data_IF_472218169864
#
_entry.id   IF_472218169864
#
_cell.length_a   1.000
_cell.length_b   1.000
_cell.length_c   1.000
_cell.angle_alpha   90.00
_cell.angle_beta   90.00
_cell.angle_gamma   90.00
#
_symmetry.space_group_name_H-M   'P 1'
#
loop_
_entity.id
_entity.type
_entity.pdbx_description
1 polymer ?
#
# COMPACT_ATOMS: atom_id res chain seq x y z
N UNK A 1 14.04 -7.55 -31.30
CA UNK A 1 13.20 -6.51 -30.49
C UNK A 1 12.61 -6.58 -29.47
N UNK A 2 11.92 -8.16 -29.17
CA UNK A 2 11.68 -8.25 -27.42
C UNK A 2 12.32 -9.23 -26.97
N UNK A 3 13.41 -9.43 -27.46
CA UNK A 3 14.26 -10.20 -27.08
C UNK A 3 14.92 -9.66 -25.32
N UNK A 4 15.16 -8.45 -25.25
CA UNK A 4 14.98 -7.65 -24.37
C UNK A 4 13.90 -7.52 -23.10
N UNK A 5 12.86 -8.14 -23.60
CA UNK A 5 11.41 -8.17 -23.14
C UNK A 5 10.82 -9.51 -23.05
N UNK A 6 11.09 -10.24 -22.39
CA UNK A 6 11.31 -11.81 -22.18
C UNK A 6 9.59 -11.88 -21.92
N UNK A 7 9.38 -11.56 -20.41
CA UNK A 7 8.36 -11.99 -20.01
C UNK A 7 6.83 -11.40 -20.18
N UNK A 8 6.07 -11.95 -19.50
CA UNK A 8 4.28 -10.75 -20.10
C UNK A 8 4.00 -10.73 -18.68
N UNK A 9 2.92 -10.62 -18.07
CA UNK A 9 2.53 -10.00 -16.95
C UNK A 9 2.44 -10.99 -16.09
N UNK A 10 1.54 -12.47 -16.45
CA UNK A 10 1.76 -13.80 -15.89
C UNK A 10 2.92 -14.23 -15.74
N UNK A 11 3.90 -14.09 -15.94
CA UNK A 11 4.80 -14.70 -15.64
C UNK A 11 5.69 -14.43 -14.58
N UNK A 12 5.00 -13.32 -13.47
CA UNK A 12 6.00 -13.10 -12.40
C UNK A 12 4.70 -12.66 -11.34
N UNK A 13 4.89 -12.74 -10.37
CA UNK A 13 4.06 -12.43 -9.21
C UNK A 13 4.43 -10.50 -8.66
N UNK A 14 3.05 -10.08 -8.13
CA UNK A 14 3.51 -8.80 -7.81
C UNK A 14 2.66 -8.66 -6.17
N UNK A 15 3.39 -7.66 -5.49
CA UNK A 15 3.28 -7.01 -4.29
C UNK A 15 2.95 -5.81 -4.47
N UNK A 16 1.34 -4.95 -4.52
CA UNK A 16 2.00 -3.38 -4.19
C UNK A 16 2.57 -2.94 -5.25
N UNK A 17 2.12 -3.53 -6.83
CA UNK A 17 2.81 -2.83 -7.91
C UNK A 17 3.14 -1.36 -7.85
N UNK A 18 4.06 -0.33 -8.25
CA UNK A 18 3.80 0.94 -8.74
C UNK A 18 4.07 0.87 -10.39
N UNK A 19 3.76 1.61 -11.24
CA UNK A 19 4.34 2.19 -12.72
C UNK A 19 3.94 3.75 -13.04
N UNK A 20 5.27 3.77 -13.30
CA UNK A 20 5.70 5.16 -13.59
C UNK A 20 5.56 4.71 -15.40
N UNK A 21 4.95 5.90 -15.76
CA UNK A 21 4.86 5.69 -17.79
C UNK A 21 6.02 7.43 -17.52
N UNK A 22 6.99 7.10 -17.75
CA UNK A 22 8.22 8.19 -18.08
C UNK A 22 8.44 8.33 -19.48
N UNK A 23 8.16 9.14 -19.62
CA UNK A 23 7.78 10.47 -20.94
C UNK A 23 9.64 10.67 -21.33
N UNK A 24 10.47 10.25 -20.30
CA UNK A 24 12.09 11.01 -20.88
C UNK A 24 12.10 9.62 -21.75
N UNK A 25 12.24 8.31 -21.30
CA UNK A 25 12.98 7.60 -21.69
C UNK A 25 11.42 6.72 -22.83
N UNK A 26 11.08 7.02 -22.45
CA UNK A 26 9.79 6.49 -23.51
C UNK A 26 9.34 4.64 -23.20
N UNK A 27 9.40 4.59 -21.75
CA UNK A 27 9.55 3.40 -20.85
C UNK A 27 8.19 3.48 -19.97
N UNK A 28 7.19 1.80 -19.86
CA UNK A 28 7.07 2.44 -18.73
C UNK A 28 7.71 1.04 -17.28
N UNK A 29 8.16 1.74 -16.45
CA UNK A 29 8.78 1.02 -15.00
C UNK A 29 8.13 1.04 -14.12
N UNK A 30 7.77 -0.44 -13.86
CA UNK A 30 6.87 -1.05 -12.70
C UNK A 30 7.68 -1.62 -11.57
N UNK A 31 7.84 -0.65 -10.22
CA UNK A 31 8.22 -1.04 -9.21
C UNK A 31 7.61 -2.43 -8.45
N UNK A 32 8.26 -3.22 -7.87
CA UNK A 32 7.54 -4.42 -6.83
C UNK A 32 8.48 -4.83 -5.98
N UNK A 33 7.37 -4.61 -4.81
CA UNK A 33 7.94 -5.18 -2.92
C UNK A 33 9.05 -6.65 -4.06
N UNK A 34 10.01 -7.15 -3.47
CA UNK A 34 10.62 -8.36 -3.50
C UNK A 34 10.01 -9.11 -2.37
N UNK A 35 8.78 -9.69 -2.35
CA UNK A 35 8.06 -10.54 -1.12
C UNK A 35 8.95 -11.90 -1.10
N UNK A 36 10.18 -12.13 -1.85
CA UNK A 36 11.02 -13.08 -1.52
C UNK A 36 10.79 -14.07 -2.62
N UNK A 37 10.54 -13.56 -3.33
CA UNK A 37 10.45 -13.81 -4.99
C UNK A 37 12.16 -14.44 -5.50
N UNK A 38 12.34 -13.30 -5.76
CA UNK A 38 13.98 -13.40 -6.00
C UNK A 38 15.11 -13.31 -4.43
N UNK A 39 15.42 -14.16 -4.50
CA UNK A 39 16.31 -14.92 -3.44
C UNK A 39 18.00 -14.90 -3.32
N UNK A 40 18.80 -14.52 -4.51
CA UNK A 40 19.74 -14.28 -4.74
C UNK A 40 20.52 -12.66 -4.56
N UNK A 41 21.63 -12.58 -3.83
CA UNK A 41 22.21 -12.05 -3.70
C UNK A 41 22.14 -10.78 -4.65
N UNK A 42 22.20 -10.47 -5.55
CA UNK A 42 21.75 -9.45 -6.35
C UNK A 42 20.41 -8.78 -6.44
N UNK A 43 19.64 -9.61 -5.70
CA UNK A 43 18.03 -9.05 -5.46
C UNK A 43 17.76 -8.94 -3.72
N UNK A 44 18.64 -8.94 -3.30
CA UNK A 44 18.51 -8.44 -1.91
C UNK A 44 18.10 -9.63 -0.98
N UNK A 45 18.37 -11.24 -1.34
CA UNK A 45 17.88 -12.23 -0.76
C UNK A 45 16.13 -12.30 -0.46
N UNK A 46 15.61 -11.23 -1.44
CA UNK A 46 14.37 -11.35 -1.67
C UNK A 46 13.67 -10.14 -0.13
N UNK A 47 14.63 -9.12 -0.24
CA UNK A 47 13.79 -7.95 0.86
C UNK A 47 14.53 -6.55 -0.27
N UNK A 48 14.18 -6.41 -1.06
CA UNK A 48 14.39 -5.48 -2.13
C UNK A 48 12.79 -4.92 -2.80
N UNK A 49 13.51 -3.63 -3.39
CA UNK A 49 12.18 -2.99 -4.49
C UNK A 49 13.24 -3.98 -5.61
N UNK A 50 12.25 -4.52 -7.01
CA UNK A 50 12.48 -5.19 -8.10
C UNK A 50 11.66 -4.02 -9.08
N UNK A 51 12.48 -3.97 -10.02
CA UNK A 51 11.97 -3.09 -11.35
C UNK A 51 12.08 -4.08 -12.56
N UNK A 52 10.71 -3.92 -13.09
CA UNK A 52 11.02 -4.48 -14.41
C UNK A 52 10.79 -3.56 -15.44
N UNK A 53 11.00 -2.84 -16.88
CA UNK A 53 11.08 -2.39 -17.49
C UNK A 53 9.78 -2.82 -18.73
N UNK A 54 9.19 -2.36 -19.66
CA UNK A 54 8.39 -2.36 -20.40
C UNK A 54 8.24 -1.20 -21.57
N UNK A 55 8.13 -1.49 -22.46
CA UNK A 55 7.61 -0.45 -23.99
C UNK A 55 6.18 -0.95 -24.03
N UNK A 56 5.02 -1.78 -23.93
CA UNK A 56 4.46 -1.32 -24.33
C UNK A 56 2.88 -1.86 -23.10
N UNK A 57 3.54 -2.18 -21.89
CA UNK A 57 2.51 -3.01 -21.16
C UNK A 57 2.47 -4.42 -21.15
N UNK A 58 2.89 -4.88 -21.94
CA UNK A 58 2.49 -6.02 -21.84
C UNK A 58 3.81 -7.34 -22.48
N UNK A 59 4.69 -6.70 -22.99
CA UNK A 59 6.30 -7.03 -22.47
C UNK A 59 7.33 -6.90 -21.85
N UNK A 60 7.69 -7.49 -20.77
CA UNK A 60 8.44 -6.68 -19.29
C UNK A 60 10.05 -7.76 -19.47
N UNK A 61 10.87 -6.70 -18.76
CA UNK A 61 12.33 -7.10 -19.08
C UNK A 61 12.31 -8.28 -17.74
N UNK A 62 13.69 -8.62 -17.67
CA UNK A 62 13.64 -9.42 -16.72
C UNK A 62 13.91 -8.39 -15.28
N UNK A 63 13.42 -9.00 -13.95
CA UNK A 63 13.72 -7.81 -12.92
C UNK A 63 15.20 -7.85 -12.34
N UNK A 64 15.14 -6.41 -12.35
CA UNK A 64 16.36 -6.20 -11.93
C UNK A 64 16.34 -5.48 -10.23
N UNK A 65 17.06 -5.55 -8.79
CA UNK A 65 17.17 -5.01 -7.93
C UNK A 65 17.74 -3.45 -7.97
N UNK A 66 16.58 -2.39 -7.45
CA UNK A 66 17.15 -1.29 -8.00
C UNK A 66 16.74 -0.16 -6.10
N UNK A 67 16.45 -0.67 -5.44
CA UNK A 67 17.28 -0.87 -3.19
C UNK A 67 17.00 -2.65 -3.14
N UNK A 68 17.59 -1.96 -2.10
CA UNK A 68 17.70 -3.01 -0.80
C UNK A 68 18.04 -2.82 0.32
N UNK A 69 18.04 -3.99 1.63
CA UNK A 69 17.85 -3.79 3.24
C UNK A 69 18.99 -4.00 3.55
N UNK A 70 19.97 -4.90 2.96
CA UNK A 70 20.95 -5.83 3.45
C UNK A 70 22.35 -5.15 3.22
N UNK A 71 22.34 -3.97 2.36
CA UNK A 71 23.70 -3.47 2.72
C UNK A 71 23.75 -1.75 3.40
N UNK A 72 22.55 -1.74 4.20
CA UNK A 72 22.18 -0.67 4.93
C UNK A 72 23.37 0.22 5.42
N UNK A 73 22.91 1.78 5.84
CA UNK A 73 24.22 2.33 6.23
C UNK A 73 23.68 2.21 7.76
N UNK A 74 25.28 1.89 8.34
CA UNK A 74 25.49 2.00 9.84
C UNK A 74 24.41 2.92 10.67
N UNK A 75 23.59 2.69 11.32
CA UNK A 75 22.76 3.40 12.31
C UNK A 75 21.41 3.75 11.75
N UNK A 76 21.04 3.06 10.38
CA UNK A 76 20.00 3.47 9.42
C UNK A 76 18.53 3.11 10.78
N UNK A 77 17.89 3.49 10.83
CA UNK A 77 16.48 3.49 11.56
C UNK A 77 15.48 2.13 10.96
N UNK A 78 15.82 1.09 10.12
CA UNK A 78 15.13 0.63 9.72
C UNK A 78 16.49 -0.98 9.48
N UNK A 79 16.28 -2.20 9.48
CA UNK A 79 16.68 -3.06 9.13
C UNK A 79 15.82 -4.46 8.23
N UNK A 80 16.41 -5.29 8.13
CA UNK A 80 16.53 -6.37 7.29
C UNK A 80 15.22 -7.23 7.80
N UNK A 81 14.36 -6.69 9.22
CA UNK A 81 13.55 -7.84 9.24
C UNK A 81 12.18 -8.22 8.56
N UNK A 82 11.74 -7.42 7.45
CA UNK A 82 11.13 -7.24 5.81
C UNK A 82 11.78 -7.07 4.89
N UNK A 83 10.66 -7.04 4.08
CA UNK A 83 10.93 -6.32 2.85
C UNK A 83 10.14 -4.94 2.32
N UNK A 84 11.02 -3.94 1.58
CA UNK A 84 10.85 -2.54 1.81
C UNK A 84 8.69 -3.58 0.75
N UNK A 85 7.94 -2.45 1.23
CA UNK A 85 6.47 -2.63 1.03
C UNK A 85 6.18 -0.95 0.23
N UNK A 86 4.92 -1.53 -0.83
CA UNK A 86 4.71 -0.57 -1.57
C UNK A 86 5.52 0.66 -2.24
N UNK A 87 6.38 0.28 -3.45
CA UNK A 87 7.39 1.25 -3.44
C UNK A 87 6.51 2.49 -4.93
N UNK A 88 6.23 3.60 -4.55
CA UNK A 88 5.85 4.27 -5.71
C UNK A 88 7.02 5.23 -6.15
N UNK A 89 7.35 5.28 -7.10
CA UNK A 89 8.21 6.70 -7.50
C UNK A 89 7.81 7.48 -8.43
N UNK A 90 8.01 8.92 -8.04
CA UNK A 90 7.52 9.79 -9.12
C UNK A 90 9.08 10.33 -9.45
N UNK A 91 8.48 11.36 -10.63
CA UNK A 91 9.56 12.19 -11.59
C UNK A 91 8.97 13.30 -10.50
N UNK A 92 9.82 14.32 -10.03
CA UNK A 92 10.25 15.58 -9.37
C UNK A 92 11.07 16.60 -10.44
N UNK A 93 11.40 17.51 -10.84
CA UNK A 93 12.15 18.39 -10.88
C UNK A 93 13.03 18.15 -11.33
N UNK A 94 13.22 17.18 -12.29
CA UNK A 94 14.24 16.26 -13.24
C UNK A 94 14.81 14.99 -12.22
N UNK A 95 14.40 14.62 -11.42
CA UNK A 95 14.79 13.23 -10.25
C UNK A 95 13.78 12.15 -10.12
N UNK A 96 14.40 11.24 -9.39
CA UNK A 96 13.07 10.43 -9.10
C UNK A 96 13.29 10.09 -7.77
N UNK A 97 11.83 9.89 -7.26
CA UNK A 97 11.59 10.09 -5.92
C UNK A 97 10.72 8.70 -5.50
N UNK A 98 11.84 7.98 -4.76
CA UNK A 98 11.19 6.44 -4.40
C UNK A 98 10.10 6.84 -3.36
N UNK A 99 8.97 6.70 -2.72
CA UNK A 99 8.59 6.52 -1.33
C UNK A 99 8.26 4.78 -1.12
N UNK A 100 8.91 4.84 -0.23
CA UNK A 100 8.88 3.12 0.03
C UNK A 100 8.75 2.67 2.05
N UNK A 101 7.73 2.16 2.27
CA UNK A 101 7.59 1.29 3.44
C UNK A 101 8.81 0.85 4.10
N UNK A 102 9.15 0.92 4.81
CA UNK A 102 10.43 0.32 5.61
C UNK A 102 10.18 0.12 7.05
N UNK A 103 11.10 -1.01 7.64
CA UNK A 103 10.38 -1.68 8.97
C UNK A 103 11.61 -1.62 9.99
N UNK A 104 11.39 -1.65 11.05
CA UNK A 104 12.37 -2.19 12.07
C UNK A 104 11.49 -3.10 13.12
N UNK A 105 12.86 -3.90 13.64
CA UNK A 105 12.61 -4.51 15.08
C UNK A 105 12.32 -3.89 16.14
N UNK A 106 11.74 -3.77 17.02
CA UNK A 106 11.48 -3.01 18.25
C UNK A 106 12.17 -4.02 19.24
N UNK A 107 12.95 -3.37 20.23
CA UNK A 107 14.23 -3.68 21.20
C UNK A 107 12.68 -4.33 22.48
N UNK A 108 11.73 -3.68 22.53
CA UNK A 108 11.14 -4.35 23.65
C UNK A 108 9.25 -3.94 22.93
N UNK A 109 8.99 -5.49 22.44
CA UNK A 109 6.87 -4.93 21.54
C UNK A 109 6.39 -4.24 22.62
N UNK A 110 5.43 -2.76 22.06
CA UNK A 110 4.88 -2.36 22.58
C UNK A 110 3.35 -2.17 22.68
N UNK A 111 2.33 -1.43 23.44
CA UNK A 111 0.79 -1.86 23.10
C UNK A 111 0.34 -1.41 21.86
N UNK A 112 -0.91 -1.32 21.59
CA UNK A 112 -1.54 -0.56 20.68
C UNK A 112 -1.59 1.17 21.01
N UNK A 113 -1.64 2.17 20.61
CA UNK A 113 -2.28 3.03 21.14
C UNK A 113 -3.45 3.60 21.44
N UNK A 114 -4.24 3.04 20.67
CA UNK A 114 -5.85 3.12 20.37
C UNK A 114 -6.60 1.73 20.09
N UNK A 115 -7.98 1.52 20.04
CA UNK A 115 -8.64 0.61 20.07
C UNK A 115 -9.32 0.21 21.18
N UNK A 116 -10.43 -1.00 21.17
CA UNK A 116 -10.71 -1.75 22.27
C UNK A 116 -10.22 -1.84 23.58
N UNK A 117 -10.52 -1.91 25.07
CA UNK A 117 -9.41 -2.50 26.13
C UNK A 117 -9.23 -3.78 25.64
N UNK A 118 -9.83 -4.72 24.98
CA UNK A 118 -9.56 -5.91 24.87
C UNK A 118 -8.51 -5.97 23.77
N UNK A 119 -7.85 -5.66 22.83
CA UNK A 119 -6.95 -5.01 21.89
C UNK A 119 -5.93 -4.28 22.38
N UNK A 120 -6.21 -3.45 23.52
CA UNK A 120 -4.59 -2.91 23.81
C UNK A 120 -4.51 -3.69 25.06
N UNK A 121 -4.64 -4.73 25.39
CA UNK A 121 -4.73 -5.44 26.90
C UNK A 121 -3.53 -6.64 26.20
N UNK A 122 -4.60 -7.12 25.11
CA UNK A 122 -3.84 -8.49 24.80
C UNK A 122 -2.88 -8.80 23.10
N UNK A 123 -2.83 -7.46 22.89
CA UNK A 123 -1.95 -7.00 21.60
C UNK A 123 -0.44 -6.63 22.09
N UNK A 124 0.43 -7.15 21.05
CA UNK A 124 1.75 -6.38 20.85
C UNK A 124 2.19 -6.19 19.40
N UNK A 125 2.93 -4.70 19.28
CA UNK A 125 3.85 -4.33 18.18
C UNK A 125 4.67 -4.49 18.53
N UNK A 126 5.45 -5.76 18.06
CA UNK A 126 7.08 -5.88 17.93
C UNK A 126 7.83 -5.14 16.65
N UNK A 127 7.39 -4.70 15.73
CA UNK A 127 7.96 -3.88 14.58
C UNK A 127 7.67 -2.50 14.35
N UNK A 128 8.17 -1.60 14.00
CA UNK A 128 8.06 -0.04 13.53
C UNK A 128 8.16 0.29 12.27
N UNK A 129 7.35 0.37 11.34
CA UNK A 129 7.13 0.82 10.19
C UNK A 129 7.01 2.37 10.04
N UNK A 130 7.57 2.72 8.68
CA UNK A 130 7.53 4.30 8.63
C UNK A 130 7.72 4.15 6.65
N UNK A 131 7.14 5.40 6.48
CA UNK A 131 7.69 5.95 4.85
C UNK A 131 8.81 6.80 4.72
N UNK A 132 9.76 5.56 3.75
CA UNK A 132 10.97 6.84 3.45
C UNK A 132 11.05 7.28 2.29
N UNK A 133 11.53 8.54 2.23
CA UNK A 133 12.13 8.57 0.27
C UNK A 133 13.00 8.82 0.24
N UNK A 134 13.29 8.05 -0.97
CA UNK A 134 15.18 7.51 -1.64
C UNK A 134 14.89 8.51 -2.52
N UNK A 135 15.97 8.87 -3.27
CA UNK A 135 16.24 9.62 -4.59
C UNK A 135 17.15 8.66 -5.51
N UNK A 136 16.79 9.03 -7.00
CA UNK A 136 17.60 8.55 -7.55
C UNK A 136 17.50 9.61 -9.33
N UNK A 137 18.70 9.94 -9.93
CA UNK A 137 18.64 10.38 -11.19
C UNK A 137 18.13 9.79 -12.38
N UNK A 138 18.24 8.89 -11.93
CA UNK A 138 17.34 8.24 -13.20
C UNK A 138 15.92 7.20 -12.84
N UNK A 139 15.09 6.94 -13.19
CA UNK A 139 13.85 5.81 -13.01
C UNK A 139 14.76 4.51 -12.61
N UNK A 140 15.72 4.28 -13.08
CA UNK A 140 16.19 2.73 -13.00
C UNK A 140 17.32 2.63 -11.44
N UNK A 141 16.85 3.83 -10.98
CA UNK A 141 17.90 3.97 -9.92
C UNK A 141 19.40 4.01 -9.80
N UNK A 142 20.48 3.97 -9.17
CA UNK A 142 20.35 3.05 -8.16
C UNK A 142 19.41 4.18 -6.70
N UNK A 143 18.64 3.77 -6.26
CA UNK A 143 17.61 4.47 -5.16
C UNK A 143 18.65 4.43 -3.32
N UNK A 144 18.67 5.85 -3.37
CA UNK A 144 19.54 5.96 -1.72
C UNK A 144 18.95 7.18 -0.74
N UNK A 145 17.99 6.17 0.25
CA UNK A 145 17.60 7.03 0.95
C UNK A 145 18.28 8.32 1.51
N UNK A 146 17.53 9.58 1.65
CA UNK A 146 18.14 10.67 1.90
C UNK A 146 18.17 10.93 3.20
N UNK A 147 17.74 10.16 4.28
CA UNK A 147 17.85 10.37 5.47
C UNK A 147 17.64 8.93 6.23
N UNK A 148 18.80 8.39 5.86
CA UNK A 148 18.71 6.80 6.60
C UNK A 148 18.34 6.43 8.15
N UNK A 149 18.31 7.65 8.84
CA UNK A 149 18.50 7.36 10.20
C UNK A 149 16.94 8.03 10.63
N UNK A 150 16.25 8.37 9.88
CA UNK A 150 14.72 8.59 10.10
C UNK A 150 13.73 8.48 8.63
N UNK A 151 12.44 7.59 9.01
CA UNK A 151 10.98 8.04 8.15
C UNK A 151 11.23 9.34 7.91
N UNK A 152 10.35 10.29 6.59
CA UNK A 152 9.95 11.16 6.38
C UNK A 152 8.34 10.75 7.31
N UNK A 153 7.74 9.92 7.47
CA UNK A 153 7.00 10.29 8.27
C UNK A 153 7.38 10.42 9.82
N UNK A 154 6.38 10.88 10.43
CA UNK A 154 6.84 11.63 12.01
C UNK A 154 7.06 9.44 12.89
N UNK A 155 8.27 10.00 13.66
CA UNK A 155 8.87 8.64 14.06
C UNK A 155 8.02 7.82 15.44
N UNK A 156 6.95 8.82 15.76
CA UNK A 156 5.93 7.83 16.74
C UNK A 156 4.83 7.34 16.01
N UNK A 157 4.64 7.60 14.80
CA UNK A 157 3.83 7.02 14.12
C UNK A 157 3.78 5.64 13.31
N UNK A 158 3.44 4.56 13.30
CA UNK A 158 3.66 3.62 12.45
C UNK A 158 2.70 4.07 11.30
N UNK A 159 3.64 4.26 10.47
CA UNK A 159 3.08 4.77 9.07
C UNK A 159 3.60 3.70 8.18
N UNK A 160 2.67 3.77 6.56
CA UNK A 160 2.70 2.77 5.42
C UNK A 160 2.12 3.53 3.92
N UNK A 161 2.67 2.62 3.03
CA UNK A 161 2.20 3.33 1.90
C UNK A 161 2.18 4.93 1.61
N UNK A 162 3.10 5.60 1.46
CA UNK A 162 3.15 7.17 1.40
C UNK A 162 3.28 6.98 -0.47
N UNK A 163 2.21 8.07 -0.58
CA UNK A 163 2.03 8.61 -2.15
C UNK A 163 1.95 9.83 -2.27
N UNK A 164 2.58 10.10 -3.33
CA UNK A 164 2.94 11.97 -3.53
C UNK A 164 1.57 12.58 -4.31
N UNK A 165 1.13 13.41 -3.36
CA UNK A 165 0.24 14.30 -3.60
C UNK A 165 0.73 15.62 -4.52
N UNK A 166 0.27 16.44 -5.14
CA UNK A 166 0.49 17.97 -5.21
C UNK A 166 -0.81 18.53 -5.61
N UNK A 167 -0.46 19.27 -4.43
CA UNK A 167 -1.71 20.55 -4.61
C UNK A 167 -2.04 21.79 -5.54
N UNK A 168 -2.78 22.27 -5.46
CA UNK A 168 -3.22 23.20 -6.73
C UNK A 168 -2.72 24.26 -6.74
N UNK A 169 -1.79 24.80 -5.90
CA UNK A 169 -0.61 25.64 -5.59
C UNK A 169 0.70 24.92 -6.30
N UNK A 170 0.90 23.64 -6.49
CA UNK A 170 1.93 23.05 -7.05
C UNK A 170 2.77 22.52 -6.08
N UNK A 171 2.22 22.99 -4.34
CA UNK A 171 2.62 21.97 -2.82
C UNK A 171 2.93 20.82 -3.01
N UNK A 172 3.87 19.86 -2.34
CA UNK A 172 4.15 18.64 -2.51
C UNK A 172 3.77 18.39 -1.06
N UNK A 173 2.47 16.90 -0.96
CA UNK A 173 2.41 16.75 0.25
C UNK A 173 2.61 14.88 -0.30
N UNK A 174 2.93 14.36 1.29
CA UNK A 174 2.71 12.63 0.96
C UNK A 174 1.41 12.38 1.79
N UNK A 175 0.75 11.65 0.90
CA UNK A 175 -0.27 10.84 1.92
C UNK A 175 0.17 9.38 1.75
N UNK A 176 -0.31 8.87 3.15
CA UNK A 176 0.19 7.74 3.98
C UNK A 176 -0.64 7.27 4.81
N UNK A 177 -0.86 6.25 5.42
CA UNK A 177 -1.96 5.61 6.17
C UNK A 177 -0.82 5.44 7.81
N UNK A 178 -1.68 5.89 8.85
CA UNK A 178 -1.17 5.39 10.01
C UNK A 178 -1.81 3.87 10.20
N UNK A 179 -0.84 3.12 10.48
CA UNK A 179 -1.61 1.88 10.68
C UNK A 179 -2.07 1.42 11.87
N UNK A 180 -3.55 0.72 11.44
CA UNK A 180 -4.87 0.21 12.11
C UNK A 180 -3.72 -0.46 13.63
N UNK A 181 -2.51 -1.32 12.89
CA UNK A 181 -2.08 -1.93 14.54
C UNK A 181 -1.95 -1.72 15.45
N UNK A 182 -1.10 -0.30 15.05
CA UNK A 182 -0.99 0.98 16.25
C UNK A 182 -2.63 1.51 16.77
N UNK A 183 -3.28 1.40 15.71
CA UNK A 183 -4.94 2.19 15.76
C UNK A 183 -5.99 1.66 16.32
N UNK A 184 -6.03 0.28 16.00
CA UNK A 184 -7.50 -0.40 15.65
C UNK A 184 -8.18 -0.06 14.75
N UNK A 185 -8.28 1.10 14.14
CA UNK A 185 -9.02 2.14 13.07
C UNK A 185 -8.09 2.65 12.37
N UNK A 186 -7.15 1.99 11.15
CA UNK A 186 -6.49 3.02 10.61
C UNK A 186 -6.74 4.50 10.15
N UNK A 187 -6.32 4.85 10.20
CA UNK A 187 -6.55 6.31 9.40
C UNK A 187 -5.73 6.65 8.05
N UNK A 188 -5.96 7.18 6.86
CA UNK A 188 -5.16 8.34 5.84
C UNK A 188 -5.03 9.67 6.73
N UNK A 189 -3.77 10.48 6.22
CA UNK A 189 -3.04 11.07 6.91
C UNK A 189 -2.31 11.83 6.22
N UNK A 190 -1.88 13.30 5.97
CA UNK A 190 -1.15 13.79 4.92
C UNK A 190 -0.31 14.75 5.58
N UNK A 191 1.02 14.68 5.05
CA UNK A 191 2.14 15.53 5.59
C UNK A 191 2.77 16.74 4.49
N UNK A 192 2.85 17.84 4.57
CA UNK A 192 3.39 18.49 3.45
C UNK A 192 4.99 18.27 3.12
N UNK A 193 5.71 18.30 2.28
CA UNK A 193 6.58 17.73 2.05
C UNK A 193 7.25 19.56 1.44
N UNK A 194 8.93 19.03 1.51
CA UNK A 194 9.80 20.28 1.03
C UNK A 194 10.19 20.41 -0.62
N UNK A 195 9.83 21.02 -1.41
CA UNK A 195 9.18 20.87 -2.64
C UNK A 195 10.91 20.93 -3.56
N UNK A 196 12.03 21.42 -2.84
CA UNK A 196 13.51 20.75 -3.35
C UNK A 196 13.90 20.04 -2.86
N UNK A 197 13.53 19.01 -1.49
CA UNK A 197 13.66 17.69 -1.27
C UNK A 197 12.35 17.15 -0.76
N UNK A 198 11.61 15.59 -1.34
CA UNK A 198 10.95 15.13 -1.31
C UNK A 198 10.54 14.68 0.27
N UNK A 199 12.14 13.71 0.74
CA UNK A 199 12.43 13.29 1.84
C UNK A 199 12.31 14.03 2.99
N UNK A 200 12.00 15.09 3.61
CA UNK A 200 11.89 16.12 4.27
C UNK A 200 10.18 16.68 4.17
N UNK A 201 9.43 16.06 6.16
CA UNK A 201 8.61 16.42 6.03
C UNK A 201 7.98 18.07 6.66
N UNK A 202 7.79 18.84 6.31
CA UNK A 202 7.12 20.45 6.79
C UNK A 202 6.48 20.82 7.03
N UNK A 203 5.17 20.18 7.46
CA UNK A 203 4.08 20.02 8.41
C UNK A 203 3.73 18.71 9.61
N UNK A 204 3.05 19.63 10.55
CA UNK A 204 2.37 17.90 11.50
C UNK A 204 1.69 17.29 10.86
N UNK A 205 1.65 16.31 10.92
CA UNK A 205 0.12 15.04 10.11
C UNK A 205 -0.65 15.97 9.81
N UNK A 206 -1.91 16.08 9.02
CA UNK A 206 -3.03 16.41 9.16
C UNK A 206 -4.08 15.29 9.07
N UNK A 207 -5.09 14.92 9.76
CA UNK A 207 -5.97 13.87 9.28
C UNK A 207 -6.24 14.04 8.09
N UNK A 208 -7.01 13.12 7.41
CA UNK A 208 -7.96 12.92 6.53
C UNK A 208 -9.13 12.24 6.67
N UNK A 209 -9.17 11.02 6.79
CA UNK A 209 -9.84 9.92 7.52
C UNK A 209 -9.61 8.89 7.77
N UNK A 210 -10.32 7.88 8.52
CA UNK A 210 -10.23 7.06 9.31
C UNK A 210 -10.92 5.55 8.35
N UNK A 211 -10.35 4.31 8.23
CA UNK A 211 -11.29 3.25 7.77
C UNK A 211 -12.77 3.47 8.26
N UNK A 212 -12.93 3.38 9.36
CA UNK A 212 -14.62 3.07 10.06
C UNK A 212 -15.36 4.47 9.38
N UNK A 213 -14.86 5.39 9.11
CA UNK A 213 -15.47 6.79 8.12
C UNK A 213 -16.26 6.01 6.67
N UNK A 214 -16.02 5.80 6.11
CA UNK A 214 -16.31 4.40 5.00
C UNK A 214 -18.10 4.07 5.14
N UNK A 215 -18.46 4.61 3.90
CA UNK A 215 -20.07 4.26 3.95
C UNK A 215 -20.37 2.99 3.04
N UNK A 216 -19.26 1.78 2.91
CA UNK A 216 -19.31 0.39 2.44
C UNK A 216 -20.33 -0.32 2.87
N UNK A 217 -21.11 -1.08 2.43
CA UNK A 217 -21.98 -1.71 2.85
C UNK A 217 -21.56 -3.44 3.14
N UNK A 218 -22.25 -4.20 3.52
CA UNK A 218 -21.49 -5.52 3.99
C UNK A 218 -21.66 -6.32 2.78
N UNK A 219 -23.23 -5.85 1.89
CA UNK A 219 -23.58 -6.66 0.94
C UNK A 219 -22.49 -6.37 -0.70
N UNK A 220 -21.72 -5.16 -0.33
CA UNK A 220 -20.87 -5.07 -1.25
C UNK A 220 -19.43 -5.79 -1.61
N UNK A 221 -19.34 -6.16 -0.21
CA UNK A 221 -17.83 -7.53 -0.62
C UNK A 221 -17.64 -7.51 1.23
N UNK A 222 -16.01 -7.42 1.06
CA UNK A 222 -14.89 -7.51 2.51
C UNK A 222 -14.77 -6.06 2.76
N UNK A 223 -16.35 -5.63 2.93
CA UNK A 223 -16.21 -4.36 3.64
C UNK A 223 -16.25 -4.02 5.31
N UNK A 224 -15.16 -3.37 6.24
CA UNK A 224 -15.47 -3.24 7.11
C UNK A 224 -16.57 -3.72 8.20
N UNK A 225 -16.37 -5.49 8.92
CA UNK A 225 -18.02 -5.07 9.80
C UNK A 225 -18.05 -3.70 10.85
N UNK A 226 -19.18 -3.26 10.81
CA UNK A 226 -19.37 -1.70 10.98
C UNK A 226 -18.86 -0.64 10.33
N UNK A 227 -18.58 -0.13 9.02
CA UNK A 227 -18.87 0.51 8.05
C UNK A 227 -20.00 1.25 8.40
N UNK A 228 -20.73 1.41 9.04
CA UNK A 228 -21.62 2.77 9.35
C UNK A 228 -21.48 3.68 10.45
N UNK A 229 -20.72 4.78 9.99
CA UNK A 229 -20.68 6.01 10.85
C UNK A 229 -20.51 5.82 12.70
N UNK A 230 -19.31 4.68 12.34
CA UNK A 230 -18.86 4.41 13.80
C UNK A 230 -18.03 5.38 14.55
N UNK A 231 -18.45 6.10 15.71
CA UNK A 231 -17.64 6.84 16.72
C UNK A 231 -17.06 5.58 17.80
N UNK A 232 -16.15 5.64 17.29
CA UNK A 232 -15.05 4.46 17.70
C UNK A 232 -15.28 4.93 19.25
N UNK A 233 -14.60 6.15 19.90
CA UNK A 233 -14.74 6.61 21.29
C UNK A 233 -16.27 6.35 22.23
N UNK A 234 -16.95 5.98 21.20
CA UNK A 234 -18.72 6.09 22.35
C UNK A 234 -18.45 4.19 22.97
N UNK A 235 -19.51 4.38 24.01
CA UNK A 235 -20.34 3.33 24.25
C UNK A 235 -21.08 2.47 23.65
N UNK A 236 -21.31 2.70 22.56
CA UNK A 236 -22.03 2.37 21.70
C UNK A 236 -21.18 1.89 20.19
N UNK A 237 -20.47 2.18 20.19
CA UNK A 237 -19.27 1.55 19.17
C UNK A 237 -18.67 0.16 20.22
N UNK A 238 -18.53 0.63 21.10
CA UNK A 238 -17.57 -0.37 21.62
C UNK A 238 -18.98 -1.85 22.12
N UNK A 239 -20.22 -2.17 21.96
CA UNK A 239 -20.97 -2.86 22.27
C UNK A 239 -21.27 -3.14 20.52
N UNK A 240 -20.82 -2.48 19.66
CA UNK A 240 -20.99 -3.03 18.07
C UNK A 240 -19.95 -4.25 17.87
N UNK A 241 -18.69 -3.61 18.57
CA UNK A 241 -17.92 -4.17 18.19
C UNK A 241 -17.58 -5.61 19.07
N UNK A 242 -17.92 -7.19 18.86
CA UNK A 242 -17.55 -7.93 18.72
C UNK A 242 -16.20 -8.99 19.17
N UNK A 243 -16.15 -9.49 20.72
CA UNK A 243 -15.10 -9.41 21.27
C UNK A 243 -13.95 -10.15 19.98
N UNK A 244 -14.66 -10.50 19.22
CA UNK A 244 -13.44 -11.39 18.21
C UNK A 244 -13.24 -10.42 17.09
N UNK A 245 -13.65 -9.40 17.22
CA UNK A 245 -13.53 -8.44 16.08
C UNK A 245 -12.47 -7.85 15.15
N UNK A 246 -12.12 -8.09 13.57
CA UNK A 246 -10.70 -7.68 13.42
C UNK A 246 -10.68 -5.77 13.53
N UNK A 247 -9.54 -5.60 13.14
CA UNK A 247 -9.53 -3.90 13.47
C UNK A 247 -9.90 -3.58 11.77
N UNK A 248 -9.39 -2.45 11.46
CA UNK A 248 -9.77 -1.81 10.21
C UNK A 248 -8.80 -0.85 9.65
N UNK A 249 -8.40 -1.61 8.54
CA UNK A 249 -7.29 -1.45 7.91
C UNK A 249 -7.58 -0.21 7.01
N UNK A 250 -6.25 0.97 6.63
CA UNK A 250 -6.11 1.78 6.17
C UNK A 250 -4.97 1.35 5.10
N UNK A 251 -4.89 1.09 3.81
CA UNK A 251 -3.73 1.02 3.24
C UNK A 251 -3.50 1.50 1.48
N UNK A 252 -2.94 1.77 0.67
CA UNK A 252 -2.52 1.76 -0.34
C UNK A 252 -2.98 3.27 -0.95
N UNK A 253 -2.48 4.14 -0.43
CA UNK A 253 -3.26 5.74 -0.78
C UNK A 253 -2.95 5.86 -2.22
N UNK A 254 -3.75 6.44 -3.29
CA UNK A 254 -3.16 6.68 -4.54
C UNK A 254 -3.82 8.32 -4.97
N UNK A 255 -3.11 9.45 -5.27
CA UNK A 255 -4.11 10.71 -5.25
C UNK A 255 -3.43 10.61 -6.84
N UNK A 256 -4.84 11.27 -7.14
CA UNK A 256 -5.02 11.73 -8.72
C UNK A 256 -5.49 13.25 -8.93
N UNK A 257 -5.29 14.24 -9.75
CA UNK A 257 -5.99 15.07 -10.03
C UNK A 257 -6.98 15.05 -11.15
N UNK A 258 -8.22 14.84 -10.94
CA UNK A 258 -9.02 15.45 -12.21
C UNK A 258 -9.02 16.57 -13.14
N UNK A 259 -9.80 15.90 -14.01
CA UNK A 259 -9.44 17.20 -15.31
C UNK A 259 -10.09 18.57 -15.09
N UNK A 260 -10.75 18.06 -13.95
CA UNK A 260 -11.39 19.53 -13.18
C UNK A 260 -11.01 20.39 -12.27
N UNK A 261 -10.15 19.88 -11.72
CA UNK A 261 -8.78 20.16 -10.81
C UNK A 261 -9.45 19.47 -9.20
N UNK A 262 -10.31 18.87 -9.59
CA UNK A 262 -10.85 17.63 -8.09
C UNK A 262 -9.68 16.86 -8.02
N UNK A 263 -9.07 16.84 -6.29
CA UNK A 263 -8.20 15.60 -6.22
C UNK A 263 -8.78 14.43 -5.30
N UNK A 264 -8.40 13.21 -6.20
CA UNK A 264 -9.33 12.10 -5.83
C UNK A 264 -8.72 10.69 -5.29
N UNK A 265 -8.68 10.58 -4.36
CA UNK A 265 -8.28 9.87 -3.88
C UNK A 265 -8.35 8.04 -3.16
N UNK A 266 -7.89 7.22 -4.35
CA UNK A 266 -8.29 5.61 -4.10
C UNK A 266 -7.35 4.96 -2.94
N UNK A 267 -7.93 4.57 -1.73
CA UNK A 267 -7.48 3.77 -0.56
C UNK A 267 -8.18 2.10 -0.98
N UNK A 268 -7.30 1.08 -0.49
CA UNK A 268 -7.49 0.23 0.39
C UNK A 268 -8.04 0.13 1.29
N UNK A 269 -9.00 -0.54 1.45
CA UNK A 269 -9.92 -0.23 3.04
C UNK A 269 -10.66 -2.02 3.22
N UNK A 270 -10.27 -2.34 4.48
CA UNK A 270 -10.56 -4.12 4.54
C UNK A 270 -10.96 -3.72 6.39
N UNK A 271 -11.28 -5.10 6.98
CA UNK A 271 -11.32 -5.79 8.27
C UNK A 271 -10.01 -6.90 8.25
N UNK A 272 -9.50 -7.10 9.08
CA UNK A 272 -8.50 -8.13 9.38
C UNK A 272 -8.77 -9.06 10.91
N UNK A 273 -9.19 -10.12 10.68
CA UNK A 273 -10.07 -10.76 11.29
C UNK A 273 -8.34 -11.92 11.96
N UNK A 274 -8.22 -11.31 13.29
CA UNK A 274 -7.47 -11.93 13.98
C UNK A 274 -7.73 -13.08 14.75
N UNK A 275 -8.12 -14.24 14.74
CA UNK A 275 -8.27 -15.53 14.79
C UNK A 275 -7.93 -15.44 16.29
N UNK A 276 -8.29 -16.08 17.35
CA UNK A 276 -7.33 -16.43 19.04
C UNK A 276 -6.65 -17.62 18.87
N UNK A 277 -5.51 -17.22 18.91
CA UNK A 277 -4.51 -18.68 18.79
C UNK A 277 -5.37 -19.46 19.99
N UNK A 278 -6.01 -20.37 19.90
CA UNK A 278 -6.60 -21.64 20.90
C UNK A 278 -5.97 -22.52 20.41
N UNK A 279 -4.50 -23.05 21.28
CA UNK A 279 -4.14 -23.97 20.87
C UNK A 279 -5.27 -25.51 21.40
N UNK A 280 -6.08 -26.33 20.38
CA UNK A 280 -6.50 -27.34 20.43
C UNK A 280 -5.43 -28.58 20.66
N UNK A 281 -4.88 -29.25 21.59
CA UNK A 281 -3.99 -30.86 21.90
C UNK A 281 -3.86 -30.85 20.59
N UNK A 282 -3.07 -31.35 19.94
CA UNK A 282 -2.97 -32.38 19.27
C UNK A 282 -2.68 -32.28 17.57
N UNK A 283 -1.69 -32.35 17.14
CA UNK A 283 -1.87 -33.14 15.91
C UNK A 283 -0.17 -32.26 14.77
N UNK A 284 0.25 -33.73 15.58
CA UNK A 284 1.63 -34.07 14.92
C UNK A 284 1.66 -33.05 13.50
N UNK A 285 2.91 -32.35 12.90
CA UNK A 285 3.61 -31.84 11.47
C UNK A 285 4.07 -33.47 10.76
N UNK A 286 2.84 -33.59 9.78
CA UNK A 286 3.54 -34.68 9.03
C UNK A 286 3.48 -34.36 7.91
N UNK A 287 4.79 -33.96 7.09
CA UNK A 287 4.59 -33.18 5.86
C UNK A 287 4.35 -33.80 4.84
N UNK A 288 3.34 -33.92 3.88
CA UNK A 288 3.52 -33.84 2.51
C UNK A 288 2.77 -33.06 1.57
N UNK A 289 3.73 -32.27 0.22
CA UNK A 289 2.94 -32.15 -1.23
C UNK A 289 1.90 -31.37 -0.91
N UNK A 290 2.02 -30.52 -2.24
CA UNK A 290 1.10 -29.62 -2.88
C UNK A 290 0.42 -28.41 -2.41
N UNK A 291 -0.23 -27.19 -2.95
CA UNK A 291 -0.65 -25.95 -2.70
C UNK A 291 -1.92 -26.82 -3.67
N UNK A 292 -3.39 -27.01 -2.44
CA UNK A 292 -4.55 -27.17 -3.35
C UNK A 292 -4.76 -25.29 -3.74
N UNK A 293 -4.78 -25.53 -4.90
CA UNK A 293 -5.75 -24.62 -5.61
C UNK A 293 -7.02 -24.31 -5.30
N UNK A 294 -7.23 -23.35 -4.78
CA UNK A 294 -8.95 -22.90 -4.84
C UNK A 294 -9.12 -21.92 -5.79
N UNK A 295 -9.60 -22.48 -7.04
CA UNK A 295 -9.88 -21.70 -8.14
C UNK A 295 -11.44 -21.68 -7.97
N UNK A 296 -11.47 -20.21 -7.41
CA UNK A 296 -12.97 -19.49 -7.48
C UNK A 296 -13.02 -19.32 -9.12
N UNK A 297 -14.03 -19.74 -9.70
CA UNK A 297 -14.82 -19.81 -11.27
C UNK A 297 -15.55 -18.08 -10.61
N UNK A 298 -15.70 -17.13 -12.00
CA UNK A 298 -16.61 -16.26 -12.19
C UNK A 298 -17.57 -16.84 -12.36
N UNK A 299 -19.05 -16.78 -11.70
CA UNK A 299 -20.56 -16.54 -12.49
C UNK A 299 -20.82 -15.67 -12.68
N UNK A 300 -20.83 -14.89 -13.82
CA UNK A 300 -21.34 -13.75 -14.03
C UNK A 300 -23.04 -14.38 -14.19
N UNK A 301 -23.85 -13.32 -13.86
CA UNK A 301 -24.64 -12.97 -15.54
C UNK A 301 -25.13 -11.36 -14.98
N UNK A 302 -25.12 -10.94 -16.56
CA UNK A 302 -26.00 -9.63 -16.31
C UNK A 302 -25.46 -8.30 -16.36
N UNK A 303 -25.09 -8.25 -17.59
CA UNK A 303 -26.29 -7.26 -18.47
C UNK A 303 -26.35 -5.62 -18.14
N UNK A 304 -25.53 -4.62 -18.98
CA UNK A 304 -26.21 -3.85 -19.88
C UNK A 304 -27.44 -2.86 -19.33
N UNK A 305 -27.42 -1.95 -18.23
CA UNK A 305 -29.34 -0.88 -18.47
C UNK A 305 -28.34 0.46 -19.01
N UNK A 306 -28.47 0.90 -20.17
CA UNK A 306 -27.83 2.28 -20.18
C UNK A 306 -29.29 2.92 -20.83
N UNK A 307 -29.77 3.75 -19.82
CA UNK A 307 -30.87 4.48 -20.08
C UNK A 307 -30.91 4.85 -21.33
N UNK A 308 -31.18 4.76 -22.70
CA UNK A 308 -31.38 6.15 -23.49
C UNK A 308 -33.17 6.20 -24.12
N UNK A 309 -33.45 7.31 -23.33
CA UNK A 309 -35.05 7.61 -24.04
C UNK A 309 -35.02 8.52 -24.81
N UNK A 310 -34.97 7.65 -26.14
CA UNK A 310 -35.74 8.44 -27.25
C UNK A 310 -36.58 7.84 -28.17
N UNK A 311 -37.85 8.02 -27.87
CA UNK A 311 -38.69 7.90 -28.70
C UNK A 311 -38.93 7.83 -29.84
N UNK A 312 -38.26 7.64 -30.89
CA UNK A 312 -38.68 8.09 -32.42
C UNK A 312 -40.05 6.93 -32.58
N UNK A 313 -40.79 7.91 -32.97
CA UNK A 313 -42.58 7.32 -33.15
C UNK A 313 -42.06 6.63 -35.10
N UNK A 314 -42.59 5.62 -35.07
CA UNK A 314 -42.56 5.06 -37.02
C UNK A 314 -43.90 5.69 -37.97
N UNK A 315 -43.49 6.21 -38.60
CA UNK A 315 -44.97 6.75 -39.44
C UNK A 315 -45.11 4.77 -40.00
N UNK A 316 -46.38 5.37 -40.55
CA UNK A 316 -47.34 4.36 -40.83
C UNK A 316 -47.79 4.17 -42.23
N UNK A 317 -47.53 3.27 -43.23
CA UNK A 317 -47.66 3.78 -44.93
C UNK A 317 -49.03 3.89 -45.18
N UNK A 318 -49.59 5.40 -45.73
CA UNK A 318 -49.87 5.27 -47.11
C UNK A 318 -49.60 6.45 -47.82
#
# INVERSE_FOLDING_TARGET
MYDDYPLSMHDFSLHDPFMLADRRTGLYYLYNANYFQYRSAEHGFGKSVVLYTSPDLKHFSEPVSVFDVIDRPVGAWYDDCDSPWAPEVHEWQGRYWMFVTLHARRDKPVRPEAGPDWYRRDRTVGEKRGVFVLVADTPAGPFVPVHPQSPTTPTGTMALDGTLAVDSDGSPWMIYAHEWVQLFDGTMEAIRLDASDLSVGRSEPSHLWAASEGVWHESDGDAPQGGWHGDFDSDRALRLIAEGSGGYVTDGPYAIRTPSGALVCIAKVNTFWLRPSVNPEGCSVHGSSSPRWITAMPVMPWCSALSTDSRCCSCTPI
#
